data_IF_689130663742
#
_entry.id   IF_689130663742
#
_cell.length_a   1.000
_cell.length_b   1.000
_cell.length_c   1.000
_cell.angle_alpha   90.00
_cell.angle_beta   90.00
_cell.angle_gamma   90.00
#
_symmetry.space_group_name_H-M   'P 1'
#
loop_
_entity.id
_entity.type
_entity.pdbx_description
1 polymer ?
#
# COMPACT_ATOMS: atom_id res chain seq x y z
N UNK A 1 -31.66 23.83 25.41
CA UNK A 1 -32.74 22.88 24.46
C UNK A 1 -32.43 23.61 23.19
N UNK A 2 -32.04 22.19 22.17
CA UNK A 2 -31.16 22.36 21.34
C UNK A 2 -32.35 22.96 20.10
N UNK A 3 -31.59 24.01 19.50
CA UNK A 3 -32.53 24.51 18.14
C UNK A 3 -32.61 24.17 17.33
N UNK A 4 -32.22 22.77 16.60
CA UNK A 4 -32.35 22.16 15.79
C UNK A 4 -34.16 21.83 15.94
N UNK A 5 -34.60 21.52 16.85
CA UNK A 5 -35.90 20.97 16.98
C UNK A 5 -37.00 22.32 17.17
N UNK A 6 -36.69 23.59 17.46
CA UNK A 6 -37.44 24.89 17.94
C UNK A 6 -37.35 25.73 16.75
N UNK A 7 -37.00 25.60 15.72
CA UNK A 7 -37.31 26.44 14.40
C UNK A 7 -38.00 25.66 13.27
N UNK A 8 -37.76 26.44 12.60
CA UNK A 8 -38.52 25.83 10.92
C UNK A 8 -37.66 25.48 10.43
N UNK A 9 -37.80 24.00 9.77
CA UNK A 9 -36.23 23.30 9.36
C UNK A 9 -36.29 23.77 7.67
N UNK A 10 -35.47 24.06 7.32
CA UNK A 10 -34.64 24.26 6.08
C UNK A 10 -34.62 22.91 5.23
N UNK A 11 -35.23 22.08 4.78
CA UNK A 11 -34.64 21.00 3.98
C UNK A 11 -34.85 21.27 2.33
N UNK A 12 -33.96 19.93 1.92
CA UNK A 12 -33.40 19.85 0.61
C UNK A 12 -33.43 18.74 0.29
N UNK A 13 -34.25 18.48 -0.90
CA UNK A 13 -34.49 17.01 -1.97
C UNK A 13 -33.34 16.92 -2.97
N UNK A 14 -33.35 15.24 -3.05
CA UNK A 14 -32.02 15.35 -4.11
C UNK A 14 -32.67 14.21 -4.68
N UNK A 15 -32.77 13.91 -5.64
CA UNK A 15 -33.13 12.41 -6.75
C UNK A 15 -34.28 12.67 -7.01
N UNK A 16 -35.24 11.78 -6.04
CA UNK A 16 -36.73 10.91 -6.46
C UNK A 16 -37.69 12.09 -6.31
N UNK A 17 -38.50 12.68 -6.69
CA UNK A 17 -39.46 14.18 -6.93
C UNK A 17 -40.68 13.77 -5.50
N UNK A 18 -40.65 12.47 -5.50
CA UNK A 18 -41.97 11.70 -4.53
C UNK A 18 -41.35 12.19 -2.99
N UNK A 19 -40.23 12.35 -2.95
CA UNK A 19 -39.87 13.14 -1.29
C UNK A 19 -39.79 14.81 -1.41
N UNK A 20 -39.53 15.43 -2.59
CA UNK A 20 -39.82 16.62 -2.56
C UNK A 20 -41.49 16.89 -2.60
N UNK A 21 -42.34 16.45 -3.54
CA UNK A 21 -44.00 16.15 -3.30
C UNK A 21 -44.61 15.91 -2.29
N UNK A 22 -44.04 15.27 -1.40
CA UNK A 22 -44.16 14.45 -0.08
C UNK A 22 -44.26 15.75 0.99
N UNK A 23 -43.07 16.18 1.19
CA UNK A 23 -42.67 17.63 1.71
C UNK A 23 -43.91 18.92 1.61
N UNK A 24 -43.90 19.72 0.55
CA UNK A 24 -44.40 19.97 -0.09
C UNK A 24 -46.19 20.13 0.36
N UNK A 25 -46.47 18.76 -0.05
CA UNK A 25 -48.02 18.46 0.18
C UNK A 25 -48.48 18.72 1.86
N UNK A 26 -47.28 18.52 2.37
CA UNK A 26 -47.18 18.90 4.12
C UNK A 26 -47.25 20.22 4.78
N UNK A 27 -46.89 20.79 3.52
CA UNK A 27 -46.46 22.51 4.04
C UNK A 27 -45.08 22.74 4.13
N UNK A 28 -44.26 21.67 4.43
CA UNK A 28 -42.99 22.01 4.73
C UNK A 28 -42.35 22.73 3.52
N UNK A 29 -41.63 24.24 3.48
CA UNK A 29 -40.53 24.52 2.81
C UNK A 29 -39.41 24.12 2.56
N UNK A 30 -39.36 23.47 1.15
CA UNK A 30 -37.79 22.46 0.65
C UNK A 30 -37.62 22.99 -0.63
N UNK A 31 -36.34 23.07 -0.59
CA UNK A 31 -35.60 23.07 -2.06
C UNK A 31 -34.98 22.00 -2.43
N UNK A 32 -35.90 21.90 -3.81
CA UNK A 32 -35.20 20.46 -4.95
C UNK A 32 -33.61 20.72 -4.96
N UNK A 33 -32.98 20.04 -4.95
CA UNK A 33 -31.72 19.89 -6.11
C UNK A 33 -31.34 19.05 -7.37
N UNK A 34 -31.18 19.34 -8.25
CA UNK A 34 -31.81 19.22 -9.47
C UNK A 34 -30.19 18.08 -9.80
N UNK A 35 -30.81 16.99 -8.82
CA UNK A 35 -29.34 15.82 -8.93
C UNK A 35 -29.81 14.65 -9.58
N UNK A 36 -29.00 14.25 -10.97
CA UNK A 36 -29.03 12.80 -11.34
C UNK A 36 -27.77 12.05 -11.55
N UNK A 37 -27.93 11.14 -11.55
CA UNK A 37 -27.01 10.22 -12.12
C UNK A 37 -26.00 11.33 -13.21
N UNK A 38 -25.09 10.85 -13.55
CA UNK A 38 -24.22 11.61 -14.70
C UNK A 38 -24.92 10.77 -15.98
N UNK A 39 -25.67 11.42 -16.81
CA UNK A 39 -26.15 11.00 -18.03
C UNK A 39 -25.76 10.84 -19.20
N UNK A 40 -24.86 9.63 -19.25
CA UNK A 40 -24.05 8.78 -20.37
C UNK A 40 -23.77 7.14 -20.01
N UNK A 41 -24.08 6.15 -19.00
CA UNK A 41 -23.93 5.24 -18.42
C UNK A 41 -25.05 4.32 -18.35
N UNK A 42 -25.77 3.43 -18.93
CA UNK A 42 -26.81 2.80 -18.45
C UNK A 42 -26.34 1.86 -17.88
N UNK A 43 -24.48 1.36 -17.82
CA UNK A 43 -24.03 0.85 -16.99
C UNK A 43 -23.90 0.73 -15.53
N UNK A 44 -24.12 2.15 -15.32
CA UNK A 44 -23.65 2.64 -13.52
C UNK A 44 -25.30 2.45 -13.15
N UNK A 45 -26.51 2.90 -14.08
CA UNK A 45 -27.29 2.40 -13.38
C UNK A 45 -27.79 0.92 -13.16
N UNK A 46 -26.95 -0.06 -14.16
CA UNK A 46 -27.46 -1.29 -14.00
C UNK A 46 -26.37 -1.54 -12.65
N UNK A 47 -25.45 -1.46 -12.43
CA UNK A 47 -24.51 -1.76 -11.56
C UNK A 47 -25.42 -1.30 -10.15
N UNK A 48 -25.68 -0.05 -10.04
CA UNK A 48 -26.58 0.36 -8.60
C UNK A 48 -27.76 -0.43 -8.41
N UNK A 49 -28.33 -0.76 -9.63
CA UNK A 49 -29.69 -1.26 -9.45
C UNK A 49 -29.88 -2.93 -9.17
N UNK A 50 -28.22 -3.60 -9.77
CA UNK A 50 -28.39 -4.98 -9.17
C UNK A 50 -28.87 -5.36 -7.72
N UNK A 51 -29.58 -6.22 -7.73
CA UNK A 51 -29.87 -6.76 -6.32
C UNK A 51 -28.25 -7.60 -5.60
N UNK A 52 -27.73 -8.22 -6.58
CA UNK A 52 -26.70 -8.74 -5.85
C UNK A 52 -25.76 -8.25 -4.87
N UNK A 53 -25.63 -7.03 -5.04
CA UNK A 53 -24.85 -6.12 -4.56
C UNK A 53 -24.65 -5.78 -2.73
N UNK A 54 -25.98 -5.38 -2.64
CA UNK A 54 -25.72 -5.27 -1.04
C UNK A 54 -25.33 -6.22 -0.50
N UNK A 55 -25.88 -7.85 -0.89
CA UNK A 55 -25.44 -8.70 0.02
C UNK A 55 -24.17 -9.19 -0.46
N UNK A 56 -23.29 -9.17 -1.65
CA UNK A 56 -22.51 -9.18 -2.22
C UNK A 56 -20.68 -8.26 -1.07
N UNK A 57 -21.77 -7.21 -1.28
CA UNK A 57 -20.23 -5.83 -0.28
C UNK A 57 -20.97 -6.37 0.88
N UNK A 58 -22.10 -6.64 1.28
CA UNK A 58 -21.55 -6.91 3.33
C UNK A 58 -21.22 -8.13 3.49
N UNK A 59 -21.12 -9.13 2.74
CA UNK A 59 -20.03 -10.51 2.86
C UNK A 59 -18.34 -10.07 2.74
N UNK A 60 -18.35 -9.64 1.95
CA UNK A 60 -17.17 -8.48 1.47
C UNK A 60 -16.69 -7.72 2.53
N UNK A 61 -17.30 -6.93 3.08
CA UNK A 61 -16.68 -6.29 4.37
C UNK A 61 -16.67 -6.76 5.53
N UNK A 62 -17.77 -8.05 5.71
CA UNK A 62 -17.42 -8.88 6.86
C UNK A 62 -15.94 -10.06 7.26
N UNK A 63 -15.83 -9.95 5.35
CA UNK A 63 -14.61 -10.64 5.26
C UNK A 63 -13.28 -9.70 5.76
N UNK A 64 -13.36 -8.86 5.19
CA UNK A 64 -11.97 -7.38 5.65
C UNK A 64 -12.55 -7.64 7.42
N UNK A 65 -13.54 -6.78 7.53
CA UNK A 65 -13.04 -6.95 9.43
C UNK A 65 -12.60 -8.36 10.03
N UNK A 66 -12.92 -8.59 9.77
CA UNK A 66 -12.55 -10.75 10.04
C UNK A 66 -10.98 -11.13 9.55
N UNK A 67 -10.43 -10.14 8.91
CA UNK A 67 -9.29 -10.86 8.75
C UNK A 67 -7.76 -10.47 9.68
N UNK A 68 -6.86 -11.65 9.87
CA UNK A 68 -6.16 -11.30 10.56
C UNK A 68 -4.70 -10.50 10.35
N UNK A 69 -4.00 -10.17 10.71
CA UNK A 69 -2.80 -10.00 10.36
C UNK A 69 -1.33 -10.07 11.37
N UNK A 70 -0.90 -11.68 11.19
CA UNK A 70 0.82 -12.04 12.03
C UNK A 70 1.77 -12.02 10.67
N UNK A 71 2.30 -11.17 11.98
CA UNK A 71 4.13 -11.47 10.74
C UNK A 71 4.60 -12.89 11.23
N UNK A 72 4.83 -13.56 10.01
CA UNK A 72 5.03 -15.15 10.36
C UNK A 72 6.81 -15.47 10.08
N UNK A 73 7.68 -14.67 8.98
CA UNK A 73 8.51 -14.83 8.74
C UNK A 73 9.31 -13.48 7.99
N UNK A 74 10.50 -13.27 8.18
CA UNK A 74 11.14 -12.56 6.97
C UNK A 74 12.02 -13.00 6.05
N UNK A 75 11.89 -12.94 4.96
CA UNK A 75 12.63 -13.99 3.62
C UNK A 75 13.15 -13.24 2.50
N UNK A 76 13.95 -13.79 1.66
CA UNK A 76 14.53 -13.08 0.48
C UNK A 76 12.93 -13.09 -0.65
N UNK A 77 12.95 -12.19 -1.79
CA UNK A 77 11.99 -12.23 -2.15
C UNK A 77 11.82 -13.24 -3.15
N UNK A 78 13.15 -13.63 -3.83
CA UNK A 78 13.19 -14.92 -4.38
C UNK A 78 12.42 -16.02 -3.66
N UNK A 79 12.48 -15.77 -2.36
CA UNK A 79 12.04 -17.46 -1.78
C UNK A 79 10.15 -16.98 -1.38
N UNK A 80 10.01 -15.82 -0.92
CA UNK A 80 8.70 -15.45 -0.61
C UNK A 80 7.58 -15.30 -2.18
N UNK A 81 8.15 -15.03 -2.90
CA UNK A 81 7.53 -14.62 -4.14
C UNK A 81 7.81 -15.43 -5.27
N UNK A 82 8.80 -16.47 -5.39
CA UNK A 82 9.45 -17.17 -6.06
C UNK A 82 9.82 -16.01 -7.71
N UNK A 83 10.64 -14.94 -6.83
CA UNK A 83 11.27 -14.10 -8.11
C UNK A 83 12.67 -14.82 -8.52
N UNK A 84 12.76 -14.83 -10.32
CA UNK A 84 13.75 -15.65 -10.65
C UNK A 84 14.67 -13.91 -10.97
N UNK A 85 15.80 -14.47 -11.47
CA UNK A 85 16.39 -13.47 -11.87
C UNK A 85 16.25 -12.31 -13.36
N UNK A 86 16.06 -11.04 -13.32
CA UNK A 86 15.48 -10.45 -14.13
C UNK A 86 13.82 -10.21 -13.99
N UNK A 87 13.44 -11.02 -12.85
CA UNK A 87 11.68 -10.89 -12.20
C UNK A 87 11.50 -9.44 -11.61
N UNK A 88 11.57 -8.53 -11.82
CA UNK A 88 11.24 -6.96 -11.07
C UNK A 88 9.51 -7.20 -10.69
N UNK A 89 9.33 -6.32 -9.37
CA UNK A 89 8.14 -6.08 -9.25
C UNK A 89 8.14 -4.60 -8.99
N UNK A 90 7.03 -3.56 -9.03
CA UNK A 90 6.89 -2.59 -9.02
C UNK A 90 5.26 -2.05 -8.37
N UNK A 91 5.65 -0.89 -7.78
CA UNK A 91 3.92 -0.11 -7.23
C UNK A 91 3.06 -0.18 -8.51
N UNK A 92 1.72 0.04 -8.36
CA UNK A 92 0.92 0.26 -9.10
C UNK A 92 0.44 -0.51 -10.37
N UNK A 93 -0.36 -0.20 -10.64
CA UNK A 93 -1.66 -0.90 -12.33
C UNK A 93 -0.04 -1.43 -13.25
N UNK A 94 0.01 -2.10 -13.83
CA UNK A 94 0.92 -2.35 -15.45
C UNK A 94 1.88 -1.26 -16.17
N UNK A 95 3.07 -1.25 -16.09
CA UNK A 95 3.42 0.03 -16.65
C UNK A 95 5.03 -0.90 -17.51
N UNK A 96 4.79 0.21 -19.14
CA UNK A 96 6.22 -0.25 -19.38
C UNK A 96 6.99 0.67 -18.79
N UNK A 97 8.37 0.58 -18.90
CA UNK A 97 9.86 1.36 -18.74
C UNK A 97 9.73 2.53 -19.91
N UNK A 98 8.81 2.62 -21.13
CA UNK A 98 8.96 4.07 -21.36
C UNK A 98 7.93 4.70 -20.81
N UNK A 99 6.77 4.62 -20.42
CA UNK A 99 5.88 5.36 -19.34
C UNK A 99 6.30 5.24 -18.04
N UNK A 100 7.44 4.49 -17.53
CA UNK A 100 7.64 5.22 -15.93
C UNK A 100 7.86 6.36 -15.94
N UNK A 101 7.55 7.09 -14.53
CA UNK A 101 8.30 8.23 -14.10
C UNK A 101 9.84 7.92 -13.40
N UNK A 102 10.12 9.12 -13.71
CA UNK A 102 11.40 9.42 -13.48
C UNK A 102 11.87 8.96 -11.99
N UNK A 103 11.32 8.69 -10.94
CA UNK A 103 11.61 8.45 -9.55
C UNK A 103 11.37 6.68 -9.80
N UNK A 104 10.78 5.98 -10.73
CA UNK A 104 10.26 4.54 -11.09
C UNK A 104 11.94 4.04 -11.70
N UNK A 105 11.73 5.01 -12.89
CA UNK A 105 13.44 4.64 -13.66
C UNK A 105 14.27 4.78 -13.17
N UNK A 106 14.49 5.70 -11.96
CA UNK A 106 15.58 5.45 -10.85
C UNK A 106 15.64 4.55 -9.70
N UNK A 107 14.44 3.79 -9.74
CA UNK A 107 14.30 2.72 -8.86
C UNK A 107 14.71 1.30 -9.56
N UNK A 108 14.37 1.43 -10.71
CA UNK A 108 14.52 0.04 -11.70
C UNK A 108 16.28 0.41 -12.15
N UNK A 109 16.72 1.27 -12.34
CA UNK A 109 17.99 1.18 -12.49
C UNK A 109 18.90 1.10 -11.33
N UNK A 110 18.57 1.77 -10.12
CA UNK A 110 18.97 1.02 -8.77
C UNK A 110 19.03 -0.46 -8.56
N UNK A 111 17.81 -1.41 -8.90
CA UNK A 111 17.34 -2.84 -8.91
C UNK A 111 18.77 -3.56 -9.87
N UNK A 112 18.80 -2.52 -10.63
CA UNK A 112 20.01 -3.11 -12.04
C UNK A 112 21.04 -3.39 -11.78
N UNK A 113 21.42 -2.38 -10.72
CA UNK A 113 22.74 -2.20 -10.10
C UNK A 113 22.87 -2.90 -8.93
N UNK A 114 22.30 -3.31 -8.14
CA UNK A 114 22.24 -4.08 -6.79
C UNK A 114 22.27 -5.35 -6.99
N UNK A 115 21.08 -6.12 -8.12
CA UNK A 115 21.48 -7.30 -8.66
C UNK A 115 22.37 -8.37 -10.08
N UNK A 116 23.62 -7.00 -9.80
CA UNK A 116 24.51 -6.56 -10.82
C UNK A 116 24.19 -7.53 -11.91
N UNK A 117 23.17 -6.80 -12.91
CA UNK A 117 22.70 -7.26 -14.09
C UNK A 117 23.19 -5.71 -14.60
N UNK A 118 23.58 -5.11 -14.33
CA UNK A 118 24.54 -3.98 -14.73
C UNK A 118 25.97 -2.86 -14.30
N UNK A 119 26.69 -2.78 -15.27
CA UNK A 119 28.22 -1.69 -14.22
C UNK A 119 27.67 -0.66 -14.15
N UNK A 120 26.59 -0.31 -14.55
CA UNK A 120 26.57 1.75 -14.87
C UNK A 120 25.12 1.66 -14.79
N UNK A 121 24.70 3.15 -14.78
CA UNK A 121 23.13 3.55 -14.65
C UNK A 121 22.95 3.56 -16.23
N UNK A 122 23.70 3.99 -16.91
CA UNK A 122 23.68 4.17 -18.46
C UNK A 122 23.46 2.75 -19.01
N UNK A 123 24.36 1.77 -18.68
CA UNK A 123 24.36 0.25 -18.94
C UNK A 123 23.18 -0.36 -18.83
N UNK A 124 22.27 0.02 -17.20
CA UNK A 124 21.00 -0.49 -17.07
C UNK A 124 20.36 0.54 -17.72
N UNK A 125 19.88 1.27 -18.50
CA UNK A 125 19.23 1.76 -18.97
C UNK A 125 18.99 1.55 -20.36
N UNK A 126 20.18 1.08 -21.09
CA UNK A 126 19.54 0.62 -22.02
C UNK A 126 19.60 -0.59 -22.12
N UNK A 127 19.53 -1.35 -20.75
CA UNK A 127 18.91 -3.09 -21.11
C UNK A 127 17.47 -2.87 -20.39
N UNK A 128 16.79 -1.86 -20.02
CA UNK A 128 15.39 -1.80 -19.72
C UNK A 128 14.69 -1.27 -20.81
N UNK A 129 15.30 -0.26 -21.71
CA UNK A 129 14.83 -0.03 -22.86
C UNK A 129 14.48 -0.91 -23.80
N UNK A 130 15.33 -1.89 -23.58
CA UNK A 130 15.26 -3.21 -24.59
C UNK A 130 14.36 -4.66 -24.01
N UNK A 131 13.65 -4.40 -23.22
CA UNK A 131 12.56 -4.90 -22.19
C UNK A 131 13.70 -6.49 -21.41
N UNK A 132 14.78 -5.69 -21.22
CA UNK A 132 15.86 -6.80 -20.45
C UNK A 132 15.24 -7.43 -19.05
N UNK A 133 14.06 -6.66 -18.74
CA UNK A 133 14.04 -7.72 -16.99
C UNK A 133 11.97 -7.75 -17.88
N UNK A 134 11.42 -8.55 -16.98
CA UNK A 134 10.46 -8.29 -16.92
C UNK A 134 9.89 -7.42 -15.55
N UNK A 135 8.93 -6.73 -15.53
CA UNK A 135 8.04 -5.74 -14.67
C UNK A 135 6.45 -6.43 -14.79
N UNK A 136 6.36 -6.47 -13.87
CA UNK A 136 4.96 -6.75 -12.97
C UNK A 136 4.60 -6.11 -11.40
N UNK A 137 3.05 -5.64 -11.38
CA UNK A 137 3.08 -5.07 -10.27
C UNK A 137 2.83 -6.08 -9.06
N UNK A 138 3.51 -5.56 -8.14
CA UNK A 138 3.53 -6.34 -7.05
C UNK A 138 2.18 -6.77 -6.34
N UNK A 139 0.90 -6.16 -6.52
CA UNK A 139 -0.22 -6.54 -6.48
C UNK A 139 -0.55 -7.77 -7.06
N UNK A 140 -0.59 -8.44 -8.20
CA UNK A 140 -0.61 -9.31 -8.47
C UNK A 140 0.19 -10.62 -7.46
N UNK A 141 1.42 -10.66 -7.40
CA UNK A 141 2.09 -11.15 -6.41
C UNK A 141 1.43 -11.34 -5.11
N UNK A 142 0.39 -10.87 -4.66
CA UNK A 142 0.02 -10.39 -3.24
C UNK A 142 1.31 -9.76 -2.88
N UNK A 143 1.51 -8.99 -3.42
CA UNK A 143 2.79 -8.40 -2.24
C UNK A 143 2.08 -6.52 -2.81
N UNK A 144 2.44 -6.00 -1.42
CA UNK A 144 2.82 -4.39 -2.21
C UNK A 144 4.40 -3.55 -1.71
N UNK A 145 4.14 -2.81 -2.51
CA UNK A 145 5.43 -1.76 -2.15
C UNK A 145 5.41 -0.42 -2.30
N UNK A 146 5.80 0.35 -1.39
CA UNK A 146 6.05 1.82 -1.01
C UNK A 146 6.89 2.72 -1.93
N UNK A 147 6.19 3.37 -2.54
CA UNK A 147 6.66 4.62 -3.67
C UNK A 147 6.90 3.86 -4.59
N UNK A 148 8.04 3.92 -5.34
CA UNK A 148 8.34 3.13 -6.31
C UNK A 148 8.49 1.97 -6.42
N UNK A 149 7.87 0.92 -4.87
CA UNK A 149 7.43 -0.31 -4.96
C UNK A 149 8.60 -1.46 -5.24
N UNK A 150 10.07 -1.12 -6.15
CA UNK A 150 10.62 -1.86 -6.94
C UNK A 150 11.03 -3.14 -6.07
N UNK A 151 10.52 -4.29 -6.21
CA UNK A 151 11.37 -5.51 -5.39
C UNK A 151 11.94 -6.67 -6.33
N UNK A 152 12.92 -6.56 -6.15
CA UNK A 152 13.96 -7.54 -6.36
C UNK A 152 14.18 -8.76 -5.99
N UNK A 153 14.86 -9.98 -7.11
CA UNK A 153 14.95 -11.01 -5.99
C UNK A 153 15.47 -11.13 -4.41
N UNK A 154 16.76 -10.78 -4.70
CA UNK A 154 17.73 -10.33 -3.35
C UNK A 154 17.57 -9.63 -2.29
N UNK A 155 16.44 -8.65 -2.52
CA UNK A 155 15.51 -8.01 -1.30
C UNK A 155 14.68 -8.66 -0.84
N UNK A 156 14.74 -8.30 1.09
CA UNK A 156 14.28 -9.11 1.98
C UNK A 156 12.75 -8.49 2.05
N UNK A 157 11.78 -9.41 2.34
CA UNK A 157 10.07 -9.00 2.37
C UNK A 157 10.10 -9.76 3.56
N UNK A 158 9.19 -8.67 4.46
CA UNK A 158 7.89 -9.29 5.76
C UNK A 158 7.09 -10.38 4.88
N UNK A 159 6.86 -11.49 5.85
CA UNK A 159 5.61 -12.15 5.42
C UNK A 159 4.64 -12.39 6.31
N UNK A 160 3.59 -11.50 6.21
CA UNK A 160 2.30 -11.75 6.75
C UNK A 160 1.71 -12.54 6.59
N UNK A 161 0.81 -13.39 7.53
CA UNK A 161 -0.58 -14.41 7.33
C UNK A 161 -1.64 -13.88 8.05
N UNK A 162 -2.59 -14.13 7.19
CA UNK A 162 -4.28 -13.90 8.05
C UNK A 162 -4.35 -15.79 8.57
N UNK A 163 -4.40 -15.43 9.72
CA UNK A 163 -4.65 -16.83 10.57
C UNK A 163 -5.86 -17.38 10.08
N UNK A 164 -7.30 -16.54 10.08
CA UNK A 164 -8.63 -16.60 9.62
C UNK A 164 -8.32 -17.73 8.35
N UNK A 165 -7.55 -16.92 7.10
CA UNK A 165 -7.95 -17.22 5.61
C UNK A 165 -6.72 -18.14 4.98
N UNK A 166 -5.88 -18.27 5.84
CA UNK A 166 -4.16 -18.84 5.53
C UNK A 166 -3.79 -17.54 4.82
N UNK A 167 -4.23 -16.46 3.99
CA UNK A 167 -3.70 -15.98 2.89
C UNK A 167 -2.10 -15.24 3.66
N UNK A 168 -1.81 -14.86 2.53
CA UNK A 168 -0.29 -14.48 2.78
C UNK A 168 -0.01 -12.54 1.97
N UNK A 169 0.64 -12.31 2.65
CA UNK A 169 0.95 -10.80 1.47
C UNK A 169 2.72 -10.25 1.91
N UNK A 170 2.79 -9.45 1.07
CA UNK A 170 4.29 -9.48 1.61
C UNK A 170 4.58 -7.86 0.87
N UNK A 171 5.64 -7.52 2.12
CA UNK A 171 6.20 -6.03 1.37
C UNK A 171 8.03 -5.52 1.80
N UNK A 172 8.75 -5.43 0.89
CA UNK A 172 9.56 -4.97 1.36
C UNK A 172 10.02 -4.98 2.66
N UNK A 173 11.58 -4.71 3.08
CA UNK A 173 12.03 -3.99 4.18
C UNK A 173 12.17 -2.04 3.85
N UNK A 174 11.68 -1.61 5.01
CA UNK A 174 12.14 -0.22 4.84
C UNK A 174 13.56 0.26 4.86
N UNK A 175 13.97 0.87 3.52
CA UNK A 175 15.40 1.30 3.29
C UNK A 175 16.05 2.51 4.24
N UNK A 176 14.93 3.25 5.00
CA UNK A 176 15.50 4.19 5.91
C UNK A 176 14.83 5.38 5.20
N UNK A 177 15.26 6.64 5.49
CA UNK A 177 15.38 8.23 4.77
C UNK A 177 16.36 8.59 4.38
N UNK A 178 15.73 9.73 3.50
CA UNK A 178 16.98 10.36 2.61
C UNK A 178 17.08 9.75 1.44
N UNK A 179 18.57 9.55 1.05
CA UNK A 179 18.62 8.76 -0.45
C UNK A 179 18.60 7.25 -0.26
N UNK A 180 16.87 6.81 -1.28
CA UNK A 180 16.35 5.68 -0.89
C UNK A 180 16.12 5.18 -2.52
N UNK A 181 16.74 4.15 -2.82
CA UNK A 181 15.93 3.17 -4.31
C UNK A 181 14.55 3.65 -4.53
N UNK A 182 13.36 3.62 -3.22
CA UNK A 182 12.19 3.42 -3.23
C UNK A 182 11.63 5.17 -3.69
N UNK A 183 12.50 5.96 -3.63
CA UNK A 183 12.14 7.49 -4.08
C UNK A 183 13.40 7.44 -5.81
N UNK A 184 14.08 6.72 -5.88
CA UNK A 184 14.49 6.51 -6.97
C UNK A 184 16.25 6.66 -7.14
N UNK A 185 16.80 6.88 -6.02
CA UNK A 185 17.86 6.89 -6.15
C UNK A 185 18.65 5.62 -6.07
N UNK A 186 19.89 6.13 -6.94
CA UNK A 186 20.85 4.78 -7.40
C UNK A 186 21.97 5.40 -7.28
N UNK A 187 22.96 6.12 -5.55
CA UNK A 187 23.83 6.39 -5.89
C UNK A 187 24.79 4.93 -5.29
N UNK A 188 26.06 4.99 -4.69
CA UNK A 188 26.90 3.77 -4.52
C UNK A 188 25.80 3.72 -2.37
N UNK A 189 26.20 4.89 -1.87
CA UNK A 189 25.48 4.42 -0.52
C UNK A 189 24.49 4.17 -0.55
N UNK A 190 23.87 3.87 -1.66
CA UNK A 190 21.79 2.78 -1.56
C UNK A 190 22.42 1.81 -1.70
N UNK A 191 23.25 1.28 -2.84
CA UNK A 191 23.59 -0.41 -3.05
C UNK A 191 24.06 -0.62 -1.75
N UNK A 192 24.93 0.21 -1.48
CA UNK A 192 25.64 -0.86 0.15
C UNK A 192 24.92 -0.60 1.07
N UNK A 193 24.05 0.32 1.43
CA UNK A 193 23.02 -0.22 2.23
C UNK A 193 22.13 -1.41 1.89
N UNK A 194 21.41 -1.66 0.52
CA UNK A 194 20.83 -2.96 0.19
C UNK A 194 21.24 -3.81 0.66
N UNK A 195 23.06 -3.94 0.01
CA UNK A 195 23.87 -5.20 0.33
C UNK A 195 23.74 -5.64 2.19
N UNK A 196 23.88 -4.23 3.06
CA UNK A 196 23.64 -4.46 4.20
C UNK A 196 22.31 -5.20 4.56
N UNK A 197 21.27 -4.32 3.97
CA UNK A 197 20.10 -4.89 4.20
C UNK A 197 19.34 -6.19 3.97
N UNK A 198 20.33 -6.93 2.99
CA UNK A 198 20.54 -8.11 2.29
C UNK A 198 21.37 -9.33 3.72
N UNK A 199 22.67 -8.58 3.86
CA UNK A 199 23.32 -9.32 4.46
C UNK A 199 23.29 -9.38 6.34
N UNK A 200 22.86 -8.72 6.34
CA UNK A 200 22.71 -8.33 8.26
C UNK A 200 21.18 -8.08 8.77
N UNK A 201 20.58 -6.93 8.22
CA UNK A 201 19.00 -6.84 8.72
C UNK A 201 18.37 -7.07 8.96
N UNK A 202 18.03 -8.09 7.29
CA UNK A 202 17.04 -9.36 6.62
C UNK A 202 17.09 -10.32 7.53
N UNK A 203 18.40 -11.12 7.73
CA UNK A 203 18.95 -12.36 8.39
C UNK A 203 18.38 -11.82 9.86
N UNK A 204 18.98 -11.01 10.34
CA UNK A 204 18.98 -10.23 12.09
C UNK A 204 17.10 -10.65 12.39
N UNK A 205 16.63 -9.59 11.55
CA UNK A 205 14.84 -9.47 11.62
C UNK A 205 14.33 -11.07 11.36
N UNK A 206 14.49 -12.28 10.47
CA UNK A 206 14.47 -13.12 10.45
C UNK A 206 14.30 -14.20 11.95
N UNK A 207 15.88 -14.01 12.04
CA UNK A 207 16.11 -14.72 13.49
C UNK A 207 15.20 -14.32 14.64
N UNK A 208 15.12 -12.99 14.81
CA UNK A 208 14.62 -12.36 15.69
C UNK A 208 12.37 -12.87 15.38
N UNK A 209 12.35 -13.07 14.66
CA UNK A 209 10.76 -13.41 13.82
C UNK A 209 10.25 -14.99 14.29
N UNK A 210 11.46 -15.61 13.86
CA UNK A 210 11.41 -17.01 14.24
C UNK A 210 11.41 -17.76 15.50
N UNK A 211 12.47 -16.80 16.68
CA UNK A 211 12.52 -17.47 18.15
C UNK A 211 11.94 -17.10 18.79
N UNK A 212 11.05 -16.47 18.18
CA UNK A 212 9.43 -16.29 19.17
C UNK A 212 8.38 -17.29 19.29
N UNK A 213 7.81 -17.44 20.19
CA UNK A 213 6.94 -18.66 20.47
C UNK A 213 5.40 -17.80 19.91
N UNK A 214 5.58 -17.00 20.24
CA UNK A 214 4.05 -16.08 19.41
C UNK A 214 4.49 -15.26 18.29
N UNK A 215 3.94 -15.47 16.64
CA UNK A 215 3.85 -14.29 16.07
C UNK A 215 3.31 -12.83 16.65
N UNK A 216 4.02 -11.79 15.59
CA UNK A 216 3.47 -10.30 16.20
C UNK A 216 2.09 -10.54 15.20
N UNK A 217 1.42 -9.90 16.38
CA UNK A 217 0.28 -9.78 15.67
C UNK A 217 -0.04 -7.64 15.20
N UNK A 218 0.21 -7.94 13.76
CA UNK A 218 0.72 -6.77 13.03
C UNK A 218 -0.74 -5.84 13.05
N UNK A 219 -2.04 -6.53 13.33
CA UNK A 219 -3.10 -5.83 13.48
C UNK A 219 -3.43 -5.32 14.76
N UNK A 220 -3.12 -6.34 16.37
CA UNK A 220 -3.47 -5.46 17.20
C UNK A 220 -1.90 -4.32 17.74
N UNK A 221 -0.68 -4.35 17.05
CA UNK A 221 0.05 -2.81 16.87
C UNK A 221 -1.04 -1.80 16.00
N UNK A 222 -1.38 -2.19 14.78
CA UNK A 222 -2.20 -1.02 14.35
C UNK A 222 -3.60 -0.46 15.22
N UNK A 223 -4.08 -1.10 15.79
CA UNK A 223 -4.88 -0.99 16.87
C UNK A 223 -4.66 0.35 17.82
N UNK A 224 -3.17 -0.26 18.67
CA UNK A 224 -2.70 0.24 19.24
C UNK A 224 -2.07 2.04 18.98
N UNK A 225 -1.40 1.97 17.48
CA UNK A 225 -0.69 2.72 17.21
C UNK A 225 -1.70 4.11 16.90
N UNK A 226 -2.76 3.94 16.17
CA UNK A 226 -3.69 4.44 15.91
C UNK A 226 -4.46 5.37 17.03
N UNK A 227 -4.67 5.26 18.51
CA UNK A 227 -4.56 4.96 19.60
C UNK A 227 -3.58 6.36 20.66
N UNK A 228 -2.23 5.97 19.71
CA UNK A 228 -1.48 6.56 20.29
C UNK A 228 -0.65 8.08 19.06
N UNK A 229 -1.70 8.27 18.30
CA UNK A 229 -1.87 9.74 17.34
C UNK A 229 -1.23 9.28 15.74
N UNK A 230 -0.52 8.06 15.71
CA UNK A 230 -0.25 7.46 14.31
C UNK A 230 -1.42 7.31 13.28
N UNK A 231 -1.23 7.02 11.93
CA UNK A 231 -2.58 7.10 10.99
C UNK A 231 -2.01 5.86 10.47
N UNK A 232 -0.69 5.04 10.19
CA UNK A 232 0.08 3.64 9.71
C UNK A 232 0.00 3.89 8.28
N UNK A 233 -0.11 5.43 7.43
CA UNK A 233 0.10 5.36 6.12
C UNK A 233 1.61 6.65 6.34
N UNK A 234 1.20 7.76 6.73
CA UNK A 234 2.21 9.19 6.97
C UNK A 234 3.20 8.88 7.99
N UNK A 235 2.17 8.39 9.24
CA UNK A 235 2.73 8.43 10.94
C UNK A 235 2.71 7.34 11.25
N UNK A 236 4.03 6.77 11.79
CA UNK A 236 4.24 5.37 12.05
C UNK A 236 5.34 5.02 13.37
N UNK A 237 5.39 6.37 13.76
CA UNK A 237 6.34 6.44 14.95
C UNK A 237 5.86 5.33 16.08
N UNK A 238 4.53 4.89 16.64
CA UNK A 238 4.18 4.40 17.64
C UNK A 238 4.63 2.70 17.80
N UNK A 239 4.32 2.63 15.96
CA UNK A 239 4.03 1.61 15.17
C UNK A 239 5.94 1.22 15.06
N UNK A 240 6.39 1.54 15.17
CA UNK A 240 7.94 1.58 14.60
C UNK A 240 8.46 1.21 16.16
N UNK A 241 8.43 1.58 17.27
CA UNK A 241 8.42 1.74 18.39
C UNK A 241 7.63 0.35 19.43
N UNK A 242 6.76 -0.12 19.17
CA UNK A 242 6.28 -1.15 19.58
C UNK A 242 6.75 -2.49 18.90
N UNK A 243 7.47 -2.12 17.43
CA UNK A 243 7.79 -3.53 16.87
C UNK A 243 9.27 -3.76 16.81
N UNK A 244 9.67 -2.72 17.34
CA UNK A 244 11.34 -2.59 18.19
C UNK A 244 11.16 -3.38 19.54
N UNK A 245 10.55 -2.59 20.45
CA UNK A 245 10.42 -3.42 21.53
C UNK A 245 9.79 -5.24 21.96
N UNK A 246 9.27 -5.27 20.53
CA UNK A 246 8.80 -6.96 20.44
C UNK A 246 9.90 -7.77 19.92
N UNK A 247 10.35 -7.26 19.29
CA UNK A 247 11.51 -7.72 18.56
C UNK A 247 12.92 -8.09 19.09
N UNK A 248 13.19 -7.03 19.98
CA UNK A 248 14.65 -6.53 20.25
C UNK A 248 15.38 -7.98 20.96
N UNK A 249 14.46 -8.49 22.22
CA UNK A 249 15.33 -9.51 22.95
C UNK A 249 15.53 -10.63 21.99
N UNK A 250 14.63 -10.76 21.25
CA UNK A 250 15.17 -11.82 20.05
C UNK A 250 16.47 -11.86 19.25
N UNK A 251 16.77 -10.01 18.51
CA UNK A 251 17.91 -9.64 18.11
C UNK A 251 18.79 -9.96 18.53
N UNK A 252 19.01 -9.67 20.21
CA UNK A 252 20.30 -9.78 21.41
C UNK A 252 20.51 -11.01 21.44
N UNK A 253 19.74 -12.37 21.45
CA UNK A 253 19.74 -13.12 21.71
C UNK A 253 20.72 -13.91 20.23
N UNK A 254 20.01 -13.65 19.22
CA UNK A 254 20.56 -13.99 17.93
C UNK A 254 21.08 -13.53 17.05
N UNK A 255 21.75 -12.12 17.43
CA UNK A 255 22.25 -11.52 16.50
C UNK A 255 23.89 -11.35 17.54
N UNK A 256 24.71 -10.50 16.82
CA UNK A 256 26.25 -9.68 17.17
C UNK A 256 25.29 -8.26 18.21
N UNK A 257 26.18 -8.26 19.39
CA UNK A 257 25.94 -7.01 20.02
C UNK A 257 25.97 -5.83 18.62
N UNK A 258 26.87 -5.95 17.35
CA UNK A 258 27.26 -4.49 16.88
C UNK A 258 26.31 -4.39 16.07
N UNK A 259 25.46 -5.66 15.41
CA UNK A 259 24.79 -5.77 14.47
C UNK A 259 23.20 -5.20 14.86
N UNK A 260 22.88 -5.98 16.05
CA UNK A 260 21.69 -5.16 16.89
C UNK A 260 21.56 -4.14 17.07
N UNK A 261 22.86 -3.67 17.38
CA UNK A 261 22.86 -1.53 17.70
C UNK A 261 22.58 -1.44 16.58
N UNK A 262 23.23 -1.58 15.37
CA UNK A 262 23.19 -0.88 13.95
C UNK A 262 21.82 -0.72 13.75
N UNK A 263 20.73 -2.38 13.55
CA UNK A 263 19.64 -2.28 13.29
C UNK A 263 18.67 -1.50 14.39
N UNK A 264 18.36 -1.74 15.56
CA UNK A 264 17.98 -0.80 16.22
C UNK A 264 17.92 0.99 16.33
N UNK A 265 19.38 1.30 16.07
CA UNK A 265 19.61 2.80 15.63
C UNK A 265 18.66 3.10 13.70
N UNK A 266 18.98 1.67 13.10
CA UNK A 266 18.40 2.03 11.50
C UNK A 266 17.07 1.63 12.11
N UNK A 267 16.37 1.21 12.22
CA UNK A 267 14.80 1.19 12.56
C UNK A 267 14.07 2.32 13.59
N UNK A 268 14.86 2.74 14.50
CA UNK A 268 14.36 3.39 15.28
C UNK A 268 14.48 5.08 15.25
N UNK A 269 15.46 5.10 14.07
CA UNK A 269 15.69 6.48 13.86
C UNK A 269 15.20 6.71 12.34
N UNK A 270 14.07 5.77 12.17
CA UNK A 270 13.30 6.23 10.85
C UNK A 270 11.92 5.69 11.50
N UNK A 271 11.14 7.01 11.09
CA UNK A 271 9.30 6.97 11.78
C UNK A 271 8.19 6.56 10.94
N UNK A 272 8.92 5.60 9.89
CA UNK A 272 8.37 5.20 8.64
C UNK A 272 8.39 3.57 8.69
N UNK A 273 9.47 3.12 9.40
CA UNK A 273 9.72 1.68 9.17
C UNK A 273 8.66 0.32 9.22
N UNK A 274 7.73 0.64 9.86
CA UNK A 274 6.44 0.02 10.38
C UNK A 274 5.30 0.33 9.15
N UNK A 275 5.64 1.51 8.78
CA UNK A 275 4.80 1.54 7.22
C UNK A 275 4.84 0.36 6.62
N UNK A 276 5.88 -0.70 6.41
CA UNK A 276 6.31 -1.55 5.49
C UNK A 276 5.49 -3.12 6.45
N UNK A 277 4.93 -2.76 6.93
CA UNK A 277 4.10 -3.69 8.02
C UNK A 277 2.83 -3.63 7.68
N UNK A 278 2.17 -2.50 7.90
CA UNK A 278 1.31 -1.84 7.73
C UNK A 278 0.09 -2.35 6.58
N UNK A 279 1.12 -1.82 5.40
CA UNK A 279 0.35 -1.82 3.71
C UNK A 279 0.32 -3.34 3.50
N UNK A 280 0.94 -4.54 4.38
CA UNK A 280 0.80 -6.18 4.24
C UNK A 280 -0.58 -6.26 4.55
N UNK A 281 -0.40 -5.58 5.78
CA UNK A 281 -1.56 -5.90 6.92
C UNK A 281 -3.04 -5.70 6.27
N UNK A 282 -2.71 -4.38 5.83
CA UNK A 282 -3.84 -3.71 5.14
C UNK A 282 -4.25 -4.68 3.41
N UNK A 283 -3.51 -5.15 3.23
CA UNK A 283 -3.61 -5.60 1.63
C UNK A 283 -4.08 -7.22 2.38
N UNK A 284 -3.77 -8.09 3.58
CA UNK A 284 -4.41 -9.45 3.63
C UNK A 284 -5.95 -9.13 4.03
N UNK A 285 -6.15 -7.69 4.32
CA UNK A 285 -7.70 -7.37 5.25
C UNK A 285 -8.46 -7.10 3.39
N UNK A 286 -8.06 -6.51 2.63
CA UNK A 286 -8.81 -6.08 1.27
C UNK A 286 -9.17 -7.37 0.97
N UNK A 287 -7.66 -8.32 0.68
CA UNK A 287 -7.49 -9.28 0.23
C UNK A 287 -9.11 -10.72 0.02
N UNK A 288 -9.29 -10.65 1.87
CA UNK A 288 -10.21 -11.33 2.40
C UNK A 288 -11.22 -10.84 1.33
N UNK A 289 -12.01 -9.33 0.95
CA UNK A 289 -12.82 -9.10 0.01
C UNK A 289 -12.83 -9.37 -1.17
N UNK A 290 -11.43 -10.14 -2.25
CA UNK A 290 -11.19 -10.52 -3.58
C UNK A 290 -12.59 -10.92 -4.04
N UNK A 291 -12.54 -11.31 -5.26
CA UNK A 291 -13.42 -12.55 -6.01
C UNK A 291 -14.89 -12.87 -5.40
N UNK A 292 -15.25 -11.45 -4.82
CA UNK A 292 -16.83 -11.86 -4.67
C UNK A 292 -17.83 -11.69 -5.68
N UNK A 293 -18.61 -12.33 -6.57
CA UNK A 293 -19.18 -11.85 -7.70
C UNK A 293 -20.27 -11.18 -6.99
N UNK A 294 -20.82 -10.00 -8.06
CA UNK A 294 -21.64 -8.56 -7.72
C UNK A 294 -21.37 -7.82 -6.38
N UNK A 295 -19.66 -7.91 -6.11
CA UNK A 295 -19.30 -6.90 -4.89
C UNK A 295 -18.77 -5.84 -5.52
N UNK A 296 -19.30 -4.53 -5.02
CA UNK A 296 -18.39 -3.37 -5.95
C UNK A 296 -17.31 -2.83 -5.05
N UNK A 297 -16.92 -3.70 -3.73
CA UNK A 297 -16.02 -2.93 -3.11
C UNK A 297 -14.89 -2.95 -3.59
N UNK A 298 -14.16 -1.76 -3.10
CA UNK A 298 -12.56 -1.69 -3.78
C UNK A 298 -11.91 -2.16 -2.76
N UNK A 299 -10.72 -3.12 -3.75
CA UNK A 299 -9.89 -4.32 -3.13
C UNK A 299 -8.23 -3.93 -3.32
N UNK A 300 -7.89 -2.92 -4.03
CA UNK A 300 -7.00 -1.92 -4.09
C UNK A 300 -7.01 -0.64 -4.79
N UNK A 301 -6.43 0.26 -4.07
CA UNK A 301 -5.84 1.43 -4.88
C UNK A 301 -4.29 1.57 -4.87
N UNK A 302 -3.68 2.06 -5.87
CA UNK A 302 -2.63 1.46 -6.22
C UNK A 302 -2.04 2.66 -7.39
N UNK A 303 -0.81 2.89 -7.49
CA UNK A 303 0.06 4.19 -8.18
C UNK A 303 0.85 3.97 -8.71
N UNK A 304 1.75 4.63 -9.14
CA UNK A 304 3.07 3.55 -10.16
C UNK A 304 3.64 5.53 -10.67
N UNK A 305 3.56 6.44 -10.44
CA UNK A 305 3.88 7.90 -10.37
C UNK A 305 3.49 7.94 -12.14
N UNK A 306 2.61 7.88 -12.73
CA UNK A 306 2.09 7.81 -14.14
C UNK A 306 0.45 7.64 -13.95
N UNK A 307 0.28 6.58 -13.48
CA UNK A 307 -0.89 6.20 -13.49
C UNK A 307 -1.70 5.84 -11.90
N UNK A 308 -2.68 5.79 -11.72
CA UNK A 308 -3.60 5.42 -10.77
C UNK A 308 -4.61 4.52 -11.28
N UNK A 309 -4.59 3.23 -10.51
CA UNK A 309 -5.46 2.05 -11.07
C UNK A 309 -6.26 1.77 -9.75
N UNK A 310 -7.58 1.14 -10.17
CA UNK A 310 -7.85 0.23 -9.37
C UNK A 310 -8.38 -0.95 -9.37
N UNK A 311 -8.98 -1.70 -8.26
CA UNK A 311 -9.43 -3.44 -8.60
C UNK A 311 -10.79 -3.28 -7.52
N UNK A 312 -11.83 -4.15 -7.99
CA UNK A 312 -13.03 -4.35 -7.05
C UNK A 312 -12.92 -5.49 -7.34
N UNK A 313 -13.75 -6.04 -5.86
CA UNK A 313 -14.22 -7.41 -5.84
C UNK A 313 -14.70 -8.49 -6.90
N UNK A 314 -15.59 -7.77 -6.99
CA UNK A 314 -16.37 -8.55 -8.37
C UNK A 314 -15.50 -8.41 -9.47
N UNK A 315 -14.73 -7.80 -9.98
CA UNK A 315 -13.80 -7.95 -10.80
C UNK A 315 -12.39 -8.42 -11.25
N UNK A 316 -12.44 -9.40 -9.66
CA UNK A 316 -11.28 -9.65 -9.66
C UNK A 316 -9.73 -9.14 -10.18
N UNK A 317 -8.75 -9.64 -10.82
CA UNK A 317 -7.56 -8.93 -11.33
C UNK A 317 -7.82 -8.17 -11.95
N UNK A 318 -9.28 -7.52 -13.04
CA UNK A 318 -8.38 -6.43 -13.88
C UNK A 318 -8.57 -5.15 -13.10
N UNK A 319 -7.75 -4.23 -14.01
CA UNK A 319 -7.17 -2.68 -13.57
C UNK A 319 -8.23 -1.60 -13.98
N UNK A 320 -9.08 -0.72 -13.16
CA UNK A 320 -9.37 0.29 -14.13
C UNK A 320 -8.36 0.72 -13.60
N UNK A 321 -7.76 1.99 -14.69
CA UNK A 321 -7.00 2.88 -15.02
C UNK A 321 -7.36 3.90 -15.36
N UNK A 322 -6.61 4.96 -14.45
CA UNK A 322 -6.86 6.18 -14.65
C UNK A 322 -5.13 6.89 -14.92
N UNK A 323 -5.05 8.67 -14.86
CA UNK A 323 -3.87 9.10 -14.94
C UNK A 323 -3.66 9.64 -13.43
N UNK A 324 -2.30 9.16 -12.24
CA UNK A 324 -1.90 9.75 -11.45
C UNK A 324 -2.06 11.14 -11.30
N UNK A 325 -2.53 11.68 -10.07
CA UNK A 325 -2.78 13.16 -9.81
C UNK A 325 -1.82 13.39 -9.03
N UNK A 326 -1.14 14.41 -8.98
CA UNK A 326 -0.02 15.23 -8.51
C UNK A 326 -0.61 15.81 -6.98
N UNK A 327 0.15 15.46 -6.22
CA UNK A 327 -0.46 15.75 -4.52
C UNK A 327 0.13 17.18 -4.73
N UNK A 328 -1.19 18.14 -3.56
CA UNK A 328 -1.30 19.06 -3.65
C UNK A 328 -0.87 19.14 -2.12
N UNK A 329 0.05 19.76 -1.70
CA UNK A 329 0.71 20.02 -0.09
C UNK A 329 1.74 21.25 0.32
N UNK A 330 1.94 20.85 1.36
CA UNK A 330 3.78 21.73 1.64
C UNK A 330 4.51 20.83 1.23
N UNK A 331 5.52 21.70 1.01
CA UNK A 331 6.85 21.77 0.35
C UNK A 331 7.92 21.88 0.96
N UNK A 332 8.95 20.91 1.45
CA UNK A 332 9.92 21.08 2.35
C UNK A 332 11.06 22.21 1.23
N UNK A 333 11.32 23.48 1.97
CA UNK A 333 12.74 24.35 1.90
C UNK A 333 12.34 25.55 0.66
N UNK A 334 12.55 25.07 -0.58
CA UNK A 334 12.74 25.57 -1.56
C UNK A 334 12.03 24.93 -2.92
N UNK A 335 11.78 24.00 -2.35
CA UNK A 335 10.62 22.73 -3.41
C UNK A 335 9.39 23.29 -3.48
N UNK A 336 8.60 22.88 -4.89
CA UNK A 336 7.11 23.50 -5.28
C UNK A 336 6.76 22.70 -5.78
N UNK A 337 5.43 23.21 -5.95
CA UNK A 337 4.66 22.05 -6.87
C UNK A 337 5.25 21.77 -8.63
N UNK A 338 6.08 22.20 -8.91
CA UNK A 338 6.49 21.77 -10.18
C UNK A 338 7.21 20.94 -10.09
N UNK A 339 8.08 20.66 -9.14
CA UNK A 339 9.33 19.86 -8.71
C UNK A 339 8.66 18.17 -8.52
N UNK A 340 7.55 18.29 -7.94
CA UNK A 340 6.29 16.95 -8.03
C UNK A 340 6.51 15.92 -8.98
N UNK A 341 6.18 14.79 -8.90
CA UNK A 341 5.93 13.15 -9.07
C UNK A 341 5.03 13.63 -9.15
N UNK A 342 4.08 12.94 -9.55
CA UNK A 342 2.47 12.40 -9.70
C UNK A 342 2.54 11.53 -8.72
N UNK A 343 0.79 10.86 -8.00
CA UNK A 343 1.60 9.58 -7.07
C UNK A 343 1.89 8.44 -7.19
N UNK A 344 2.33 8.10 -6.64
CA UNK A 344 3.37 6.78 -6.91
C UNK A 344 3.47 5.94 -5.63
N UNK A 345 3.64 4.31 -5.50
CA UNK A 345 3.08 3.76 -4.31
C UNK A 345 1.74 2.87 -4.33
N UNK A 346 2.09 2.01 -3.71
CA UNK A 346 0.89 0.81 -3.36
C UNK A 346 0.02 0.60 -1.79
N UNK A 347 0.77 2.40 -1.31
CA UNK A 347 0.35 2.14 0.63
C UNK A 347 -0.78 3.49 -0.08
N UNK A 348 -1.37 3.06 -0.67
CA UNK A 348 -2.77 3.26 -0.94
C UNK A 348 -3.97 2.58 -0.18
N UNK A 349 -3.36 1.68 -0.84
CA UNK A 349 -3.85 0.05 0.14
C UNK A 349 -3.87 0.72 1.59
N UNK A 350 -3.48 1.43 2.47
CA UNK A 350 -4.23 1.64 3.99
C UNK A 350 -5.28 2.03 4.04
N UNK A 351 -5.85 3.41 2.59
CA UNK A 351 -6.87 4.23 2.73
C UNK A 351 -7.81 2.96 2.22
N UNK A 352 -7.55 2.29 1.38
CA UNK A 352 -8.34 0.85 0.91
C UNK A 352 -9.22 -0.08 2.02
N UNK A 353 -8.15 -0.42 3.39
CA UNK A 353 -8.75 -0.99 4.02
C UNK A 353 -9.60 -0.76 5.46
#
# INVERSE_FOLDING_TARGET
MNKLLSESLATATAGVSLLHDALLNQGVSTQAVEWSPPLGGKDLHDVMADQRRSVANELALSKMLNSGAVLVDVKPASEALNLGRGEFLHAGPPIEWSRASGPMRGALIAAMLYEKMADSAEAAELILEKNGVALEPCHHRGAVGPMAGVVTPSMWMFELQDPSTGNKSWCSLNEGLGKVLRYGAYSPEVIERLDWMRDVLGPLLQVGVRAREEHIDVRAIISQMIQMGDEGHNRNRAGTLMFLRDLLPFMIEGGTSSDVARAARFVGGNDHFFLNLVMPACKLQTRAAENIPGSTIVTVMARNGTDFGIQTSGTGNEWFIGPAQTPHGLYLGNYTADDANPDIGDSAITETA
#
